data_IF_911452202942
#
_entry.id   IF_911452202942
#
_cell.length_a   1.000
_cell.length_b   1.000
_cell.length_c   1.000
_cell.angle_alpha   90.00
_cell.angle_beta   90.00
_cell.angle_gamma   90.00
#
_symmetry.space_group_name_H-M   'P 1'
#
loop_
_entity.id
_entity.type
_entity.pdbx_description
1 polymer ?
#
# COMPACT_ATOMS: atom_id res chain seq x y z
N UNK A 1 -3.09 -20.44 10.90
CA UNK A 1 -3.40 -18.96 10.57
C UNK A 1 -4.41 -19.02 9.73
N UNK A 2 -5.43 -17.74 10.21
CA UNK A 2 -6.85 -17.88 9.03
C UNK A 2 -6.74 -15.95 8.68
N UNK A 3 -6.94 -16.30 7.85
CA UNK A 3 -7.22 -14.51 7.09
C UNK A 3 -8.11 -14.44 6.71
N UNK A 4 -8.57 -12.69 5.76
CA UNK A 4 -9.45 -12.89 5.16
C UNK A 4 -8.62 -11.55 3.97
N UNK A 5 -9.78 -11.10 2.64
CA UNK A 5 -9.28 -10.05 2.34
C UNK A 5 -10.51 -9.80 1.68
N UNK A 6 -10.40 -7.89 2.28
CA UNK A 6 -12.09 -7.40 1.90
C UNK A 6 -11.60 -6.15 0.93
N UNK A 7 -12.01 -5.94 -0.33
CA UNK A 7 -11.94 -4.79 -1.00
C UNK A 7 -13.58 -4.41 -1.12
N UNK A 8 -12.98 -2.72 -1.23
CA UNK A 8 -14.17 -2.06 -1.76
C UNK A 8 -14.44 -0.79 -0.96
N UNK A 9 -15.77 0.02 -1.27
CA UNK A 9 -15.70 0.89 0.19
C UNK A 9 -16.85 0.49 0.85
N UNK A 10 -16.33 1.29 2.04
CA UNK A 10 -16.67 0.76 3.33
C UNK A 10 -17.35 2.10 4.02
N UNK A 11 -18.72 0.83 4.66
CA UNK A 11 -19.76 2.02 5.46
C UNK A 11 -18.90 2.45 6.70
N UNK A 12 -18.94 3.98 7.02
CA UNK A 12 -18.64 4.63 8.29
C UNK A 12 -19.02 4.01 9.13
N UNK A 13 -18.80 4.17 10.47
CA UNK A 13 -19.56 3.67 11.49
C UNK A 13 -20.30 4.81 12.09
N UNK A 14 -19.81 6.57 11.95
CA UNK A 14 -20.29 7.35 11.66
C UNK A 14 -21.33 8.16 10.56
N UNK A 15 -21.86 6.83 9.47
CA UNK A 15 -22.84 7.35 8.50
C UNK A 15 -24.22 7.52 9.21
N UNK A 16 -25.10 8.98 8.97
CA UNK A 16 -25.99 9.14 9.29
C UNK A 16 -25.81 9.68 10.74
N UNK A 17 -24.91 9.71 11.88
CA UNK A 17 -24.45 9.77 12.88
C UNK A 17 -24.83 11.93 13.20
N UNK A 18 -24.49 12.09 13.90
CA UNK A 18 -24.27 13.82 14.52
C UNK A 18 -22.45 13.45 14.69
N UNK A 19 -21.79 14.36 14.33
CA UNK A 19 -20.31 13.82 14.79
C UNK A 19 -20.50 14.16 15.81
N UNK A 20 -19.31 13.78 16.60
CA UNK A 20 -19.14 14.08 18.32
C UNK A 20 -18.43 15.67 18.42
N UNK A 21 -19.47 16.50 19.12
CA UNK A 21 -19.15 17.60 19.46
C UNK A 21 -18.29 17.65 20.76
N UNK A 22 -16.88 18.51 20.28
CA UNK A 22 -16.35 19.11 21.61
C UNK A 22 -17.19 19.52 23.00
N UNK A 23 -16.66 18.92 23.80
CA UNK A 23 -17.64 19.27 25.25
C UNK A 23 -16.70 20.35 26.02
N UNK A 24 -15.80 20.47 25.50
CA UNK A 24 -15.02 21.96 26.38
C UNK A 24 -15.74 22.90 25.50
N UNK A 25 -15.96 24.12 26.77
CA UNK A 25 -16.53 25.48 27.19
C UNK A 25 -15.68 26.45 25.89
N UNK A 26 -15.61 26.81 25.04
CA UNK A 26 -15.21 27.60 24.01
C UNK A 26 -14.43 27.11 22.99
N UNK A 27 -14.78 25.57 22.79
CA UNK A 27 -14.18 25.01 21.61
C UNK A 27 -14.58 25.69 20.38
N UNK A 28 -14.37 25.61 19.31
CA UNK A 28 -14.83 26.11 18.08
C UNK A 28 -15.72 24.66 17.37
N UNK A 29 -16.72 24.66 17.11
CA UNK A 29 -17.14 23.32 16.76
C UNK A 29 -16.39 22.82 15.35
N UNK A 30 -15.40 22.15 15.39
CA UNK A 30 -14.80 21.00 14.16
C UNK A 30 -16.04 20.63 12.87
N UNK A 31 -16.18 21.80 11.73
CA UNK A 31 -16.93 21.12 10.85
C UNK A 31 -16.39 19.84 10.32
N UNK A 32 -16.33 18.86 11.06
CA UNK A 32 -16.10 17.33 10.61
C UNK A 32 -17.68 17.00 9.32
N UNK A 33 -17.18 17.05 8.24
CA UNK A 33 -18.08 16.75 7.21
C UNK A 33 -18.22 15.46 7.30
N UNK A 34 -19.69 14.84 7.33
CA UNK A 34 -19.88 13.06 7.86
C UNK A 34 -19.10 12.80 6.37
N UNK A 35 -18.61 11.49 6.69
CA UNK A 35 -18.01 10.66 5.88
C UNK A 35 -19.34 9.63 6.28
N UNK A 36 -20.15 9.39 5.00
CA UNK A 36 -20.97 8.23 5.30
C UNK A 36 -20.37 7.14 4.76
N UNK A 37 -19.20 6.65 3.65
CA UNK A 37 -18.26 5.82 3.53
C UNK A 37 -16.98 5.96 3.13
N UNK A 38 -15.64 5.46 3.08
CA UNK A 38 -14.73 5.51 2.55
C UNK A 38 -14.47 6.28 1.05
N UNK A 39 -13.64 7.36 0.79
CA UNK A 39 -13.38 8.43 -0.22
C UNK A 39 -13.38 7.60 -1.45
N UNK A 40 -12.58 6.65 -1.01
CA UNK A 40 -12.22 5.62 -2.43
C UNK A 40 -12.67 4.02 -1.80
N UNK A 41 -12.27 3.81 -2.76
CA UNK A 41 -11.83 2.05 -2.86
C UNK A 41 -10.40 1.93 -1.84
N UNK A 42 -10.99 0.76 -0.83
CA UNK A 42 -9.55 0.18 -0.03
C UNK A 42 -9.65 -1.31 0.26
N UNK A 43 -8.61 -1.29 0.89
CA UNK A 43 -8.59 -3.02 1.13
C UNK A 43 -8.37 -3.62 1.83
N UNK A 44 -8.75 -4.15 2.83
CA UNK A 44 -8.40 -4.74 4.45
C UNK A 44 -8.30 -6.00 4.53
N UNK A 45 -6.83 -6.42 5.40
CA UNK A 45 -6.81 -7.86 5.34
C UNK A 45 -6.62 -8.12 7.04
N UNK A 46 -7.68 -8.95 7.83
CA UNK A 46 -7.43 -9.26 9.00
C UNK A 46 -7.19 -10.98 9.10
N UNK A 47 -5.99 -10.46 10.20
CA UNK A 47 -5.61 -12.32 10.37
C UNK A 47 -6.44 -12.24 11.96
N UNK A 48 -6.91 -13.77 11.82
CA UNK A 48 -6.99 -14.18 13.54
C UNK A 48 -6.20 -14.37 14.48
N UNK A 49 -4.76 -14.16 14.18
CA UNK A 49 -3.96 -14.33 15.22
C UNK A 49 -3.29 -13.13 15.50
N UNK A 50 -3.28 -12.60 16.46
CA UNK A 50 -2.85 -11.24 17.07
C UNK A 50 -1.36 -11.19 17.41
N UNK A 51 -0.62 -12.37 17.42
CA UNK A 51 1.09 -12.88 17.80
C UNK A 51 1.57 -13.28 16.59
N UNK A 52 1.15 -13.67 15.10
CA UNK A 52 1.44 -13.99 14.43
C UNK A 52 3.06 -13.04 13.59
N UNK A 53 2.92 -11.95 14.14
CA UNK A 53 4.27 -10.98 13.40
C UNK A 53 4.82 -10.35 14.67
N UNK A 54 4.22 -11.07 16.15
CA UNK A 54 5.04 -10.35 17.26
C UNK A 54 6.92 -11.09 17.32
N UNK A 55 7.57 -10.35 17.01
CA UNK A 55 8.92 -10.26 17.28
C UNK A 55 9.39 -10.92 18.65
N UNK A 56 8.78 -10.71 19.50
CA UNK A 56 9.31 -11.21 20.98
C UNK A 56 8.89 -12.73 21.12
N UNK A 57 7.73 -13.29 20.20
CA UNK A 57 7.61 -14.65 20.44
C UNK A 57 8.36 -15.30 19.49
N UNK A 58 9.27 -14.81 18.49
CA UNK A 58 9.91 -15.18 18.00
C UNK A 58 9.21 -16.17 16.76
N UNK A 59 8.30 -15.60 15.75
CA UNK A 59 7.39 -15.81 15.08
C UNK A 59 8.19 -16.72 13.72
N UNK A 60 7.70 -18.30 13.21
CA UNK A 60 8.11 -18.52 12.18
C UNK A 60 8.66 -17.43 11.07
N UNK A 61 9.56 -17.93 10.42
CA UNK A 61 10.16 -16.42 9.47
C UNK A 61 9.46 -16.54 8.21
N UNK A 62 8.61 -17.76 8.04
CA UNK A 62 7.29 -17.47 6.76
C UNK A 62 6.21 -16.30 7.36
N UNK A 63 6.12 -16.42 8.49
CA UNK A 63 4.87 -15.41 9.32
C UNK A 63 5.70 -13.69 9.41
N UNK A 64 7.07 -13.63 9.11
CA UNK A 64 7.62 -12.37 9.05
C UNK A 64 7.55 -11.85 7.99
N UNK A 65 7.94 -12.76 6.70
CA UNK A 65 8.06 -12.52 5.37
C UNK A 65 6.32 -12.47 4.95
N UNK A 66 5.69 -13.30 5.43
CA UNK A 66 4.09 -13.07 4.90
C UNK A 66 3.46 -11.65 5.22
N UNK A 67 4.04 -10.73 6.61
CA UNK A 67 3.66 -9.82 6.98
C UNK A 67 4.25 -8.49 6.24
N UNK A 68 5.46 -8.77 5.81
CA UNK A 68 6.05 -7.92 4.83
C UNK A 68 5.00 -7.86 3.79
N UNK A 69 4.94 -8.86 2.59
CA UNK A 69 4.34 -8.95 1.96
C UNK A 69 2.94 -8.45 1.99
N UNK A 70 1.98 -8.77 3.18
CA UNK A 70 0.74 -7.85 3.36
C UNK A 70 0.82 -6.05 3.53
N UNK A 71 1.71 -6.32 4.11
CA UNK A 71 2.08 -4.21 4.14
C UNK A 71 2.46 -3.99 2.40
N UNK A 72 3.10 -4.62 1.80
CA UNK A 72 3.50 -3.97 0.28
C UNK A 72 1.88 -4.07 -0.49
N UNK A 73 1.20 -5.24 -0.28
CA UNK A 73 -0.26 -5.29 -1.15
C UNK A 73 -1.18 -3.93 -0.42
N UNK A 74 -0.93 -3.61 0.48
CA UNK A 74 -1.83 -2.34 1.05
C UNK A 74 -1.34 -1.72 0.96
N UNK A 75 -0.19 -1.11 0.61
CA UNK A 75 0.26 0.33 0.46
C UNK A 75 0.45 0.80 -1.21
N UNK A 76 0.07 -0.05 -1.78
CA UNK A 76 -0.49 -0.21 -3.05
C UNK A 76 0.27 0.92 -4.03
N UNK A 77 2.21 0.46 -3.62
CA UNK A 77 2.75 0.62 -4.78
C UNK A 77 2.33 0.66 -6.63
N UNK A 78 2.38 2.17 -6.37
CA UNK A 78 2.38 3.47 -7.29
C UNK A 78 3.53 3.95 -7.08
N UNK A 79 4.29 3.88 -5.84
CA UNK A 79 5.70 4.82 -6.03
C UNK A 79 6.46 3.58 -5.77
N UNK A 80 6.86 2.50 -5.17
CA UNK A 80 8.23 2.10 -5.71
C UNK A 80 8.50 1.26 -7.43
N UNK A 81 7.19 1.05 -7.51
CA UNK A 81 7.35 0.94 -9.21
C UNK A 81 7.99 2.52 -9.86
N UNK A 82 7.59 3.41 -9.42
CA UNK A 82 8.29 4.55 -9.91
C UNK A 82 9.37 4.73 -9.47
N UNK A 83 10.28 4.51 -8.46
CA UNK A 83 11.28 4.72 -8.14
C UNK A 83 12.21 3.10 -9.04
N UNK A 84 11.67 2.04 -9.36
CA UNK A 84 12.24 0.94 -9.92
C UNK A 84 12.39 1.51 -11.25
N UNK A 85 11.95 2.04 -11.95
CA UNK A 85 11.73 2.91 -13.26
C UNK A 85 12.45 4.19 -13.43
N UNK A 86 12.77 4.44 -12.30
CA UNK A 86 14.05 5.77 -12.25
C UNK A 86 15.10 5.34 -12.42
N UNK A 87 15.87 3.97 -11.46
CA UNK A 87 16.80 3.21 -11.24
C UNK A 87 17.25 2.22 -12.55
N UNK A 88 16.13 2.12 -13.46
CA UNK A 88 16.22 1.32 -14.87
C UNK A 88 16.44 2.04 -16.26
N UNK A 89 16.54 3.38 -16.01
CA UNK A 89 16.62 4.26 -16.80
C UNK A 89 18.83 3.68 -17.71
N UNK A 90 18.36 2.32 -17.96
CA UNK A 90 20.12 2.07 -18.75
C UNK A 90 19.82 2.89 -19.91
N UNK A 91 20.57 4.07 -20.00
CA UNK A 91 20.54 4.71 -21.60
C UNK A 91 20.85 3.95 -22.43
N UNK A 92 20.22 4.42 -23.74
CA UNK A 92 20.18 3.62 -24.46
C UNK A 92 21.75 3.17 -25.33
N UNK A 93 22.22 2.12 -25.50
CA UNK A 93 22.99 1.33 -25.67
C UNK A 93 22.75 1.16 -27.00
N UNK A 94 23.80 2.67 -28.32
CA UNK A 94 23.95 2.61 -29.36
C UNK A 94 24.94 1.53 -29.39
N UNK A 95 23.50 0.38 -30.24
CA UNK A 95 24.61 -0.65 -31.10
C UNK A 95 25.16 -0.51 -32.21
N UNK A 96 26.36 -0.44 -32.11
CA UNK A 96 27.52 0.11 -33.16
C UNK A 96 27.65 -1.39 -33.92
N UNK A 97 27.08 -1.52 -34.47
CA UNK A 97 26.85 -2.20 -36.03
C UNK A 97 27.62 -2.47 -36.83
N UNK A 98 29.33 -3.12 -36.37
CA UNK A 98 30.83 -2.99 -37.31
C UNK A 98 30.48 -3.97 -38.34
N UNK A 99 29.66 -2.99 -39.20
CA UNK A 99 29.28 -3.30 -40.83
C UNK A 99 31.08 -3.62 -41.26
N UNK A 100 31.62 -4.94 -41.31
CA UNK A 100 32.67 -4.76 -42.25
C UNK A 100 32.49 -5.32 -43.80
N UNK A 101 31.92 -4.51 -44.73
CA UNK A 101 31.85 -4.74 -45.95
C UNK A 101 33.06 -4.71 -46.69
N UNK A 102 34.06 -5.64 -47.25
CA UNK A 102 34.61 -6.11 -48.23
C UNK A 102 35.24 -4.61 -48.71
N UNK A 103 37.00 -5.22 -49.20
CA UNK A 103 37.53 -4.49 -50.46
C UNK A 103 39.07 -5.68 -50.60
N UNK A 104 38.67 -6.10 -51.67
CA UNK A 104 40.00 -7.50 -52.30
C UNK A 104 41.05 -6.59 -52.46
N UNK A 105 42.64 -6.98 -52.61
CA UNK A 105 43.45 -6.71 -53.46
C UNK A 105 44.18 -7.78 -53.85
#
# INVERSE_FOLDING_TARGET
MLGAIYEGSFKSYFAGKTPPKDTVQGSTPFTVVPFNESQKESRMIAIGDGDFANEENRPPGDNITFFVNMVDFLVDDVGLAEIRSKVSSEGPFEGVSDSTIFNAK
#
